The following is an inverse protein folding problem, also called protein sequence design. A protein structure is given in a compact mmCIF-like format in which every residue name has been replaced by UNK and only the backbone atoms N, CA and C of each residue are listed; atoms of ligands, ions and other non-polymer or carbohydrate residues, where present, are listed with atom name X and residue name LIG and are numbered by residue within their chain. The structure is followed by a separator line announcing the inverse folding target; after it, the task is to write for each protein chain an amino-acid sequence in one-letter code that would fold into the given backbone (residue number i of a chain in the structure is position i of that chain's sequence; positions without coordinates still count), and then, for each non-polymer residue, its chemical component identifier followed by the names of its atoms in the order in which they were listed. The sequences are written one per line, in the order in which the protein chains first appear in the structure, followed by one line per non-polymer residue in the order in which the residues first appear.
data_IF_028468883890
#
_entry.id   IF_028468883890
#
_cell.length_a   1.000
_cell.length_b   1.000
_cell.length_c   1.000
_cell.angle_alpha   90.00
_cell.angle_beta   90.00
_cell.angle_gamma   90.00
#
_symmetry.space_group_name_H-M   'P 1'
#
loop_
_entity.id
_entity.type
_entity.pdbx_description
1 polymer ?
#
# COMPACT_ATOMS: atom_id res chain seq x y z
N UNK A 1 11.96 -36.08 -9.68
CA UNK A 1 10.86 -35.76 -8.22
C UNK A 1 11.21 -34.28 -7.82
N UNK A 2 10.76 -33.08 -8.03
CA UNK A 2 11.06 -31.73 -7.71
C UNK A 2 10.79 -32.21 -6.01
N UNK A 3 11.64 -31.77 -4.94
CA UNK A 3 11.69 -31.90 -3.76
C UNK A 3 10.72 -30.41 -3.57
N UNK A 4 9.66 -31.03 -2.84
CA UNK A 4 9.12 -29.72 -2.05
C UNK A 4 9.86 -29.05 -1.05
N UNK A 5 9.47 -27.54 -1.30
CA UNK A 5 10.70 -27.07 -0.29
C UNK A 5 10.21 -26.78 1.32
N UNK A 6 10.76 -27.92 2.18
CA UNK A 6 10.92 -27.81 3.94
C UNK A 6 10.43 -26.48 4.61
N UNK A 7 9.98 -25.76 3.61
CA UNK A 7 9.55 -24.14 4.62
C UNK A 7 8.56 -23.42 3.86
N UNK A 8 7.77 -22.86 5.04
CA UNK A 8 6.49 -22.19 4.41
C UNK A 8 6.63 -20.76 3.62
N UNK A 9 6.39 -21.22 2.50
CA UNK A 9 6.58 -19.99 1.45
C UNK A 9 6.33 -18.80 2.34
N UNK A 10 4.84 -18.89 2.40
CA UNK A 10 4.03 -17.69 3.14
C UNK A 10 4.93 -16.93 4.21
N UNK A 11 5.05 -17.05 5.15
CA UNK A 11 6.29 -16.94 5.89
C UNK A 11 7.38 -16.49 5.33
N UNK A 12 7.63 -17.27 4.96
CA UNK A 12 8.92 -16.59 3.84
C UNK A 12 8.84 -15.02 3.85
N UNK A 13 7.65 -14.92 3.09
CA UNK A 13 7.24 -13.86 2.10
C UNK A 13 6.91 -12.12 2.78
N UNK A 14 6.21 -12.79 4.14
CA UNK A 14 6.23 -11.78 5.22
C UNK A 14 7.26 -11.45 5.94
N UNK A 15 8.13 -12.32 6.26
CA UNK A 15 9.07 -11.83 6.23
C UNK A 15 10.13 -10.85 4.99
N UNK A 16 10.01 -11.28 4.27
CA UNK A 16 11.13 -10.62 3.38
C UNK A 16 9.91 -9.26 3.34
N UNK A 17 8.93 -9.13 3.23
CA UNK A 17 7.92 -7.95 2.73
C UNK A 17 8.01 -7.27 3.97
N UNK A 18 7.63 -7.21 5.04
CA UNK A 18 8.36 -6.82 6.23
C UNK A 18 9.65 -6.30 6.06
N UNK A 19 10.71 -6.98 5.61
CA UNK A 19 12.32 -5.94 5.46
C UNK A 19 11.96 -4.91 4.46
N UNK A 20 12.00 -5.47 3.27
CA UNK A 20 11.60 -4.19 1.83
C UNK A 20 10.97 -3.22 2.61
N UNK A 21 9.93 -3.20 3.29
CA UNK A 21 8.89 -2.10 3.66
C UNK A 21 9.75 -1.49 4.69
N UNK A 22 10.63 -1.66 5.46
CA UNK A 22 11.59 -1.04 6.22
C UNK A 22 12.46 -0.74 5.42
N UNK A 23 13.19 -1.41 5.01
CA UNK A 23 14.34 -0.57 4.36
C UNK A 23 14.53 -0.40 2.91
N UNK A 24 13.55 -0.56 2.22
CA UNK A 24 13.51 -0.36 0.55
C UNK A 24 14.28 -1.41 -0.14
N UNK A 25 14.32 -1.99 -1.50
CA UNK A 25 14.52 -3.15 -2.36
C UNK A 25 16.12 -2.83 -2.30
N UNK A 26 16.92 -1.36 -2.34
CA UNK A 26 17.65 -1.46 -2.88
C UNK A 26 18.81 -1.50 -1.43
N UNK A 27 18.62 -0.96 -0.02
CA UNK A 27 19.06 -1.37 0.85
C UNK A 27 18.82 -2.77 1.63
N UNK A 28 18.23 -3.70 1.20
CA UNK A 28 17.81 -4.61 1.75
C UNK A 28 18.92 -5.76 1.07
N UNK A 29 19.88 -6.51 1.64
CA UNK A 29 21.12 -6.89 1.36
C UNK A 29 20.56 -8.43 1.85
N UNK A 30 21.39 -9.52 1.08
CA UNK A 30 21.29 -10.77 0.66
C UNK A 30 21.67 -11.64 2.13
N UNK A 31 22.59 -11.12 2.91
CA UNK A 31 22.65 -11.19 3.91
C UNK A 31 21.19 -10.96 5.01
N UNK A 32 20.53 -10.05 4.97
CA UNK A 32 19.62 -9.40 5.71
C UNK A 32 18.38 -10.06 5.56
N UNK A 33 17.84 -10.42 4.08
CA UNK A 33 17.80 -11.78 4.08
C UNK A 33 17.33 -12.68 4.22
N UNK A 34 18.23 -13.21 4.38
CA UNK A 34 18.61 -15.00 5.12
C UNK A 34 18.56 -14.32 6.25
N UNK A 35 18.73 -13.66 6.90
CA UNK A 35 18.24 -13.27 8.44
C UNK A 35 17.02 -12.97 9.03
N UNK A 36 16.25 -12.16 8.00
CA UNK A 36 14.77 -12.22 8.19
C UNK A 36 13.66 -13.40 7.48
N UNK A 37 14.49 -13.77 7.00
CA UNK A 37 13.57 -15.23 6.53
C UNK A 37 13.90 -16.38 7.04
N UNK A 38 14.83 -17.02 7.39
CA UNK A 38 15.95 -17.97 7.89
C UNK A 38 16.26 -19.09 7.00
N UNK A 39 16.22 -18.37 5.26
CA UNK A 39 16.70 -19.24 4.34
C UNK A 39 18.15 -18.80 4.29
N UNK A 40 18.48 -19.84 3.68
CA UNK A 40 19.89 -19.60 3.24
C UNK A 40 19.81 -18.72 1.52
N UNK A 41 21.31 -18.34 1.17
CA UNK A 41 21.12 -17.71 0.06
C UNK A 41 20.67 -18.45 -1.51
N UNK A 42 20.88 -19.59 -1.14
CA UNK A 42 21.28 -20.66 -2.40
C UNK A 42 18.91 -21.13 -2.51
N UNK A 43 18.63 -21.19 -0.74
CA UNK A 43 17.17 -21.38 -1.18
C UNK A 43 16.61 -20.41 -1.15
N UNK A 44 16.68 -19.47 -1.17
CA UNK A 44 16.05 -17.43 -1.55
C UNK A 44 16.14 -17.76 -3.27
N UNK A 45 17.30 -18.30 -3.72
CA UNK A 45 17.80 -18.05 -5.61
C UNK A 45 16.71 -19.02 -5.91
N UNK A 46 16.68 -20.46 -5.51
CA UNK A 46 16.06 -21.72 -6.02
C UNK A 46 14.48 -21.30 -6.05
N UNK A 47 14.11 -20.61 -4.91
CA UNK A 47 12.12 -20.65 -4.75
C UNK A 47 11.92 -19.20 -5.29
N UNK A 48 12.61 -18.05 -5.56
CA UNK A 48 12.05 -16.72 -6.02
C UNK A 48 13.21 -16.78 -7.38
N UNK A 49 13.95 -17.44 -7.38
CA UNK A 49 14.83 -17.08 -8.75
C UNK A 49 15.78 -15.88 -8.74
N UNK A 50 15.35 -14.80 -8.60
CA UNK A 50 16.51 -13.63 -7.27
C UNK A 50 15.97 -12.70 -5.99
N UNK A 51 16.53 -11.87 -5.89
CA UNK A 51 16.29 -11.04 -4.95
C UNK A 51 14.98 -9.90 -5.37
N UNK A 52 15.02 -10.18 -6.71
CA UNK A 52 13.76 -8.90 -7.56
C UNK A 52 12.53 -9.75 -7.52
N UNK A 53 12.84 -11.52 -7.65
CA UNK A 53 11.43 -12.40 -7.73
C UNK A 53 10.87 -12.50 -6.13
N UNK A 54 11.86 -12.15 -5.36
CA UNK A 54 10.98 -12.01 -3.97
C UNK A 54 10.60 -11.20 -3.81
N UNK A 55 11.18 -10.41 -3.79
CA UNK A 55 10.47 -8.87 -3.89
C UNK A 55 9.05 -8.57 -4.49
N UNK A 56 9.30 -9.13 -5.51
CA UNK A 56 7.95 -9.32 -6.70
C UNK A 56 6.88 -10.14 -5.72
N UNK A 57 7.11 -11.14 -4.95
CA UNK A 57 6.39 -12.12 -4.24
C UNK A 57 5.88 -11.35 -3.10
N UNK A 58 6.73 -10.55 -2.01
CA UNK A 58 6.53 -9.47 -1.22
C UNK A 58 5.67 -8.03 -1.80
N UNK A 59 5.66 -7.53 -2.61
CA UNK A 59 4.60 -6.48 -3.06
C UNK A 59 3.30 -7.70 -3.48
N UNK A 60 3.09 -8.29 -4.13
CA UNK A 60 1.68 -9.30 -4.17
C UNK A 60 1.32 -9.62 -2.90
N UNK A 61 2.21 -10.05 -1.40
CA UNK A 61 1.44 -10.04 -0.23
C UNK A 61 0.95 -8.96 0.19
N UNK A 62 2.05 -8.05 -0.14
CA UNK A 62 1.82 -6.47 0.31
C UNK A 62 0.20 -5.96 -0.11
N UNK A 63 -0.01 -6.30 -1.15
CA UNK A 63 -1.13 -5.72 -1.98
C UNK A 63 -2.49 -6.67 -1.42
N UNK A 64 -2.06 -7.98 -1.39
CA UNK A 64 -3.43 -8.89 -1.21
C UNK A 64 -3.96 -9.02 0.41
N UNK A 65 -2.78 -8.82 1.44
CA UNK A 65 -2.46 -8.98 2.62
C UNK A 65 -3.24 -7.51 3.43
N UNK A 66 -2.57 -6.54 3.12
CA UNK A 66 -2.27 -5.42 4.01
C UNK A 66 -3.21 -3.88 3.20
N UNK A 67 -3.17 -3.89 1.68
CA UNK A 67 -4.01 -3.14 0.99
C UNK A 67 -5.19 -3.62 0.34
N UNK A 68 -5.41 -4.03 -0.25
CA UNK A 68 -6.84 -5.14 -0.90
C UNK A 68 -8.13 -5.07 0.95
N UNK A 69 -7.74 -5.91 1.56
CA UNK A 69 -8.69 -5.99 3.15
C UNK A 69 -9.18 -4.50 3.43
N UNK A 70 -8.31 -3.60 3.56
CA UNK A 70 -8.77 -2.33 3.41
C UNK A 70 -10.07 -1.16 2.63
N UNK A 71 -9.27 -1.85 1.89
CA UNK A 71 -10.31 -1.40 0.63
C UNK A 71 -11.54 -1.69 0.31
N UNK A 72 -11.86 -3.29 0.61
CA UNK A 72 -12.74 -4.18 0.52
C UNK A 72 -13.92 -3.28 1.02
N UNK A 73 -14.46 -2.55 1.65
CA UNK A 73 -15.42 -2.15 2.02
C UNK A 73 -16.08 -1.23 0.98
N UNK A 74 -14.97 -0.76 0.10
CA UNK A 74 -15.48 0.51 -1.01
C UNK A 74 -15.12 -0.33 -2.26
N UNK A 75 -15.10 -1.67 -2.42
CA UNK A 75 -14.87 -2.39 -3.67
C UNK A 75 -16.08 -3.52 -4.23
N UNK A 76 -17.05 -3.38 -3.06
CA UNK A 76 -18.64 -4.17 -3.03
C UNK A 76 -19.45 -3.42 -4.21
N UNK A 77 -20.05 -4.00 -5.06
CA UNK A 77 -21.46 -3.86 -5.98
C UNK A 77 -22.41 -2.91 -5.25
N UNK A 78 -22.50 -2.71 -3.82
CA UNK A 78 -22.97 -1.38 -2.86
C UNK A 78 -21.87 -1.33 -2.02
N UNK A 79 -21.81 0.25 -1.79
CA UNK A 79 -20.84 0.65 -0.71
C UNK A 79 -21.79 1.30 -0.29
N UNK A 80 -21.50 1.49 1.37
CA UNK A 80 -21.80 2.17 2.13
C UNK A 80 -21.39 3.41 1.68
N UNK A 81 -22.76 4.95 1.73
CA UNK A 81 -21.93 6.10 2.17
C UNK A 81 -21.07 6.60 2.80
N UNK A 82 -20.97 6.25 4.13
CA UNK A 82 -19.75 6.84 5.04
C UNK A 82 -18.52 5.55 5.10
N UNK A 83 -18.20 4.24 4.38
CA UNK A 83 -17.40 3.93 3.79
C UNK A 83 -15.89 4.45 3.78
N UNK A 84 -16.09 5.44 3.27
CA UNK A 84 -14.92 6.10 2.52
C UNK A 84 -14.63 6.99 3.45
N UNK A 85 -15.19 7.82 4.51
CA UNK A 85 -15.09 8.40 5.52
C UNK A 85 -14.18 7.42 6.59
N UNK A 86 -14.68 6.31 7.01
CA UNK A 86 -14.36 5.28 7.80
C UNK A 86 -13.13 4.65 7.40
N UNK A 87 -12.69 4.26 6.15
CA UNK A 87 -11.34 4.35 5.78
C UNK A 87 -9.80 5.68 6.07
N UNK A 88 -10.94 6.59 5.78
CA UNK A 88 -9.65 7.55 5.94
C UNK A 88 -9.28 8.32 7.00
N UNK A 89 -10.56 7.63 8.00
CA UNK A 89 -10.10 8.31 9.67
C UNK A 89 -9.44 6.92 10.08
N UNK A 90 -9.30 5.95 9.68
CA UNK A 90 -8.89 4.40 10.17
C UNK A 90 -7.30 4.81 9.58
N UNK A 91 -7.13 5.66 8.24
CA UNK A 91 -5.51 6.31 7.97
C UNK A 91 -4.95 6.67 8.65
N UNK A 92 -5.81 7.74 8.99
CA UNK A 92 -5.40 8.82 10.13
C UNK A 92 -5.13 8.33 11.56
N UNK A 93 -5.60 7.87 12.17
CA UNK A 93 -5.35 6.74 13.53
C UNK A 93 -4.34 6.19 13.06
N UNK A 94 -4.17 5.53 12.49
CA UNK A 94 -2.57 5.15 12.06
C UNK A 94 -1.88 5.70 11.67
N UNK A 95 -1.71 6.77 11.37
CA UNK A 95 -0.64 7.73 11.54
C UNK A 95 -0.19 8.51 12.74
N UNK A 96 -1.45 8.67 13.86
CA UNK A 96 -1.26 9.05 14.79
C UNK A 96 -0.79 7.85 15.76
N UNK A 97 -0.57 6.92 15.68
CA UNK A 97 -0.26 5.45 16.56
C UNK A 97 1.24 5.00 16.29
N UNK A 98 2.21 5.71 16.62
CA UNK A 98 3.37 5.32 16.43
C UNK A 98 4.28 3.85 16.04
N UNK A 99 3.32 2.98 16.80
CA UNK A 99 3.36 1.48 16.46
C UNK A 99 3.31 1.01 15.24
N UNK A 100 2.25 1.74 14.68
CA UNK A 100 1.35 0.98 13.26
C UNK A 100 2.68 0.88 11.99
N UNK A 101 2.83 0.29 11.75
CA UNK A 101 3.97 -0.23 10.09
C UNK A 101 3.44 0.57 9.04
N UNK A 102 2.00 1.16 9.18
CA UNK A 102 1.94 2.44 8.51
C UNK A 102 2.54 3.85 8.95
N UNK A 103 2.64 3.85 10.51
CA UNK A 103 2.81 5.15 10.74
C UNK A 103 4.39 5.63 10.86
N UNK A 104 4.96 4.11 10.79
CA UNK A 104 6.50 4.13 10.94
C UNK A 104 7.13 3.66 9.82
N UNK A 105 6.59 3.44 9.05
CA UNK A 105 6.96 2.72 7.39
C UNK A 105 6.69 3.56 6.30
N UNK A 106 5.84 4.13 5.96
CA UNK A 106 4.79 4.51 5.17
C UNK A 106 3.82 3.32 4.40
N UNK A 107 3.92 3.19 2.95
CA UNK A 107 3.39 2.22 1.94
C UNK A 107 4.51 1.99 1.54
N UNK A 108 4.72 0.52 1.20
CA UNK A 108 5.92 -0.01 0.55
C UNK A 108 5.44 0.42 -0.64
N UNK A 109 4.59 0.64 -1.83
CA UNK A 109 4.76 1.32 -2.76
C UNK A 109 5.15 2.21 -3.48
N UNK A 110 4.57 3.12 -2.56
CA UNK A 110 4.76 4.48 -2.38
C UNK A 110 6.44 5.11 -2.19
N UNK A 111 6.85 4.26 -1.18
CA UNK A 111 8.18 4.17 -1.15
C UNK A 111 9.20 3.96 -2.01
N UNK A 112 8.55 2.75 -2.84
CA UNK A 112 9.52 1.98 -3.89
C UNK A 112 9.05 2.73 -5.12
N UNK A 113 8.10 4.02 -5.50
CA UNK A 113 8.11 4.78 -6.40
C UNK A 113 8.77 5.95 -6.65
N UNK A 114 9.74 6.60 -5.38
CA UNK A 114 10.51 7.44 -5.15
C UNK A 114 12.06 6.73 -5.22
N UNK A 115 12.04 5.20 -5.19
CA UNK A 115 13.35 4.64 -5.41
C UNK A 115 13.75 4.26 -6.61
N UNK A 116 15.40 3.43 -6.89
CA UNK A 116 15.60 3.29 -8.28
C UNK A 116 15.15 2.25 -8.64
N UNK A 117 14.65 1.09 -7.92
CA UNK A 117 13.89 0.48 -8.27
C UNK A 117 12.33 0.44 -9.51
N UNK A 118 11.95 2.02 -9.18
CA UNK A 118 10.87 2.09 -9.75
C UNK A 118 10.81 2.34 -11.34
N UNK A 119 12.01 2.77 -11.87
CA UNK A 119 12.81 2.20 -13.29
C UNK A 119 12.57 0.96 -14.36
N UNK A 120 12.37 0.02 -13.64
CA UNK A 120 12.24 -1.30 -13.73
C UNK A 120 10.39 -0.99 -14.54
N UNK A 121 10.13 -1.39 -15.62
CA UNK A 121 8.80 -1.39 -15.92
C UNK A 121 7.97 -2.20 -15.68
N UNK A 122 8.39 -3.31 -15.02
CA UNK A 122 7.01 -3.95 -13.83
C UNK A 122 6.60 -3.55 -13.06
N UNK A 123 7.81 -3.05 -12.21
CA UNK A 123 7.55 -2.38 -10.83
C UNK A 123 6.49 -0.98 -11.48
N UNK A 124 7.12 -0.46 -12.27
CA UNK A 124 6.34 1.01 -12.54
C UNK A 124 4.83 0.69 -12.74
N UNK A 125 4.69 -0.60 -13.58
CA UNK A 125 3.26 -1.24 -13.64
C UNK A 125 2.52 -1.25 -12.48
N UNK A 126 2.93 -2.29 -11.85
CA UNK A 126 2.68 -2.33 -10.44
C UNK A 126 2.54 -1.19 -9.20
N UNK A 127 2.90 0.09 -9.34
CA UNK A 127 2.96 1.18 -8.66
C UNK A 127 1.70 1.95 -9.47
N UNK A 128 1.28 2.20 -10.84
CA UNK A 128 0.49 2.63 -11.84
C UNK A 128 -0.62 2.31 -11.55
N UNK A 129 -0.88 0.76 -11.50
CA UNK A 129 -2.25 -0.22 -10.91
C UNK A 129 -2.60 0.03 -9.68
N UNK A 130 -1.59 0.17 -8.78
CA UNK A 130 -1.73 0.21 -7.34
C UNK A 130 -2.98 1.58 -6.79
N UNK A 131 -2.14 2.44 -8.06
CA UNK A 131 -2.56 3.89 -7.62
C UNK A 131 -4.12 3.64 -8.48
N UNK A 132 -4.07 3.38 -9.50
CA UNK A 132 -5.60 3.08 -10.31
C UNK A 132 -6.45 2.93 -9.14
N UNK A 133 -6.20 1.05 -8.57
CA UNK A 133 -6.94 0.64 -7.50
C UNK A 133 -7.07 1.01 -6.52
N UNK A 134 -6.53 2.77 -5.97
CA UNK A 134 -6.95 3.62 -4.87
C UNK A 134 -8.28 4.33 -5.76
N UNK A 135 -7.58 5.36 -6.97
CA UNK A 135 -8.30 5.86 -7.44
C UNK A 135 -10.06 5.38 -7.82
N UNK A 136 -9.97 4.14 -7.84
CA UNK A 136 -11.16 3.36 -8.45
C UNK A 136 -12.29 3.08 -7.13
N UNK A 137 -11.52 3.00 -5.97
CA UNK A 137 -12.13 2.59 -4.77
C UNK A 137 -12.73 3.91 -4.32
N UNK A 138 -11.97 5.00 -4.38
CA UNK A 138 -12.22 6.11 -3.45
C UNK A 138 -13.50 6.63 -4.55
N UNK A 139 -13.35 6.44 -5.87
CA UNK A 139 -14.51 6.99 -7.02
C UNK A 139 -15.73 6.15 -6.63
N UNK A 140 -15.92 5.22 -5.89
CA UNK A 140 -16.93 4.47 -5.57
C UNK A 140 -17.61 4.62 -4.29
N UNK A 141 -16.51 4.82 -3.18
CA UNK A 141 -16.59 5.73 -2.23
C UNK A 141 -17.46 7.17 -2.19
N UNK A 142 -16.90 8.02 -3.15
CA UNK A 142 -17.59 9.16 -3.24
C UNK A 142 -18.94 9.57 -3.60
N UNK A 143 -19.32 7.95 -4.75
CA UNK A 143 -20.07 8.33 -5.33
C UNK A 143 -21.53 7.81 -4.66
N UNK A 144 -21.05 6.23 -3.35
CA UNK A 144 -21.77 6.04 -2.74
C UNK A 144 -22.39 6.96 -1.54
N UNK A 145 -21.10 8.38 -1.45
CA UNK A 145 -21.34 9.51 -0.20
C UNK A 145 -22.52 10.76 -0.86
N UNK A 146 -22.20 10.96 -1.95
CA UNK A 146 -22.37 12.13 -2.96
C UNK A 146 -22.92 11.94 -4.52
N UNK A 147 -24.19 11.03 -4.10
CA UNK A 147 -24.63 10.45 -5.39
C UNK A 147 -24.95 11.83 -6.95
N UNK A 148 -25.68 12.48 -5.59
CA UNK A 148 -25.78 13.86 -7.23
C UNK A 148 -24.82 14.93 -8.06
N UNK A 149 -23.31 14.49 -7.38
CA UNK A 149 -22.27 15.42 -7.63
C UNK A 149 -22.30 15.32 -9.22
N UNK A 150 -21.67 16.21 -10.14
CA UNK A 150 -21.10 16.05 -11.63
C UNK A 150 -19.79 15.53 -11.39
N UNK A 151 -20.29 14.88 -13.11
CA UNK A 151 -18.96 13.99 -13.33
C UNK A 151 -17.24 14.55 -12.73
N UNK A 152 -17.31 16.01 -13.17
CA UNK A 152 -16.38 16.68 -12.99
C UNK A 152 -15.91 17.27 -11.70
N UNK A 153 -16.59 17.71 -10.89
CA UNK A 153 -16.28 17.49 -9.54
C UNK A 153 -15.97 16.26 -9.29
N UNK A 154 -16.64 14.98 -9.53
CA UNK A 154 -16.58 13.85 -8.85
C UNK A 154 -14.99 13.59 -8.87
N UNK A 155 -14.47 13.74 -10.41
CA UNK A 155 -13.19 13.31 -10.42
C UNK A 155 -12.04 14.55 -9.83
N UNK A 156 -12.50 15.57 -9.89
CA UNK A 156 -11.63 16.32 -9.10
C UNK A 156 -11.52 16.31 -7.85
N UNK A 157 -12.37 15.44 -6.74
CA UNK A 157 -12.92 15.30 -5.36
C UNK A 157 -11.71 13.63 -4.88
N UNK A 158 -11.85 12.90 -6.32
CA UNK A 158 -11.57 12.06 -6.19
C UNK A 158 -10.15 11.80 -6.16
N UNK A 159 -9.78 12.20 -7.57
CA UNK A 159 -8.32 12.51 -7.36
C UNK A 159 -7.41 13.36 -6.31
N UNK A 160 -8.13 14.58 -5.86
CA UNK A 160 -7.35 15.35 -4.57
C UNK A 160 -7.44 14.05 -3.53
N UNK A 161 -8.45 13.39 -3.41
CA UNK A 161 -8.39 12.33 -2.12
C UNK A 161 -7.04 11.51 -2.10
N UNK A 162 -7.26 11.13 -3.66
CA UNK A 162 -6.31 9.84 -3.78
C UNK A 162 -4.44 10.52 -3.83
N UNK A 163 -4.44 11.65 -4.17
CA UNK A 163 -3.00 12.72 -4.17
C UNK A 163 -2.79 12.85 -2.85
N UNK A 164 -3.98 13.12 -1.75
CA UNK A 164 -3.39 13.52 -0.33
C UNK A 164 -3.39 12.15 0.25
N UNK A 165 -3.59 10.86 0.17
CA UNK A 165 -3.56 9.78 0.33
C UNK A 165 -2.09 9.46 0.00
N UNK A 166 -1.37 9.48 -0.77
CA UNK A 166 -0.78 9.00 -1.55
C UNK A 166 0.98 10.04 -0.63
N UNK A 167 0.32 11.46 -0.81
CA UNK A 167 1.10 12.26 -0.27
C UNK A 167 1.49 11.89 1.82
N UNK A 168 0.22 11.56 2.15
CA UNK A 168 0.37 11.25 3.53
C UNK A 168 1.31 10.07 3.72
N UNK A 169 1.19 8.67 3.17
CA UNK A 169 2.10 7.46 3.04
C UNK A 169 3.46 8.02 2.71
N UNK A 170 3.72 9.24 1.95
CA UNK A 170 5.17 9.31 1.63
C UNK A 170 5.88 10.60 3.17
N UNK A 171 4.90 10.94 3.41
CA UNK A 171 5.22 11.91 4.99
C UNK A 171 5.43 11.34 6.14
N UNK A 172 4.42 9.71 6.10
CA UNK A 172 4.81 9.33 7.40
C UNK A 172 5.57 8.85 8.32
N UNK A 173 6.66 8.83 7.63
CA UNK A 173 7.56 8.32 8.28
C UNK A 173 8.94 9.61 8.36
N UNK A 174 8.58 10.70 8.10
CA UNK A 174 9.31 11.92 8.25
C UNK A 174 8.39 12.92 8.88
N UNK A 175 6.60 13.20 8.83
CA UNK A 175 6.26 14.08 9.78
C UNK A 175 4.98 13.38 9.74
N UNK A 176 4.65 12.25 10.31
CA UNK A 176 3.15 11.67 11.07
C UNK A 176 1.74 13.20 11.27
N UNK A 177 2.54 13.78 12.03
CA UNK A 177 1.27 14.99 12.15
C UNK A 177 0.60 15.37 10.82
N UNK A 178 1.76 15.89 10.05
CA UNK A 178 1.38 15.95 8.32
C UNK A 178 0.85 15.08 7.93
N UNK A 179 1.18 13.94 7.97
CA UNK A 179 0.51 13.03 7.07
C UNK A 179 -0.60 12.90 7.82
N UNK A 180 -1.00 13.18 9.27
CA UNK A 180 -2.68 13.46 9.42
C UNK A 180 -3.22 14.19 9.17
N UNK A 181 -2.76 15.62 9.20
CA UNK A 181 -3.58 16.80 8.44
C UNK A 181 -3.57 16.51 6.75
N UNK A 182 -3.16 16.00 6.24
CA UNK A 182 -3.31 15.62 4.83
C UNK A 182 -4.77 14.75 4.71
N UNK A 183 -4.78 13.95 5.31
CA UNK A 183 -5.90 13.11 5.61
C UNK A 183 -6.95 13.57 5.97
N UNK A 184 -6.72 14.55 6.94
CA UNK A 184 -8.26 15.33 7.73
C UNK A 184 -8.66 16.33 6.47
N UNK A 185 -7.81 16.63 5.74
CA UNK A 185 -8.37 18.02 4.43
C UNK A 185 -9.09 16.49 3.55
N UNK A 186 -8.52 15.35 3.12
CA UNK A 186 -9.31 15.00 2.49
C UNK A 186 -10.41 14.20 2.91
N UNK A 187 -10.47 14.03 4.80
CA UNK A 187 -12.13 13.75 5.10
C UNK A 187 -13.48 15.04 4.38
N UNK A 188 -12.41 16.22 4.99
CA UNK A 188 -13.58 17.35 4.37
C UNK A 188 -13.70 17.55 3.52
N UNK A 189 -13.03 17.21 2.06
CA UNK A 189 -13.32 17.21 0.99
C UNK A 189 -14.72 16.45 0.64
N UNK A 190 -14.51 14.94 1.03
CA UNK A 190 -15.72 13.92 1.32
C UNK A 190 -16.77 14.33 1.84
N UNK A 191 -16.87 15.49 3.04
CA UNK A 191 -17.44 15.44 3.44
C UNK A 191 -18.69 16.46 2.96
N UNK A 192 -17.92 17.64 2.42
CA UNK A 192 -18.68 18.61 1.52
C UNK A 192 -19.46 18.39 0.78
N UNK A 193 -21.04 18.41 0.52
CA UNK A 193 -22.03 18.22 -0.09
C UNK A 193 -22.86 16.65 0.21
N UNK A 194 -22.21 16.55 1.39
CA UNK A 194 -23.88 15.54 2.28
C UNK A 194 -24.64 16.41 3.10
#
# INVERSE_FOLDING_TARGET
MARTPSFDREAVVRAARTLFWTVGYESASIPDLEAATGLSRSSIYNAFGSKRGLFDAAVQSYLDEVVRPRLRPLSGEVVDPEAIIAYLQGLRDAFGTLTSMPASHGCLLVNAAGAPIAHDPKVAQVISDYRAELHDAFARGVDARTPDLDAAERERRVTAITSSVVAAFALARIDPAEAGRGIASAIELVARGA
#
